data_IF_338959968669
#
_entry.id   IF_338959968669
#
_cell.length_a   1.000
_cell.length_b   1.000
_cell.length_c   1.000
_cell.angle_alpha   90.00
_cell.angle_beta   90.00
_cell.angle_gamma   90.00
#
_symmetry.space_group_name_H-M   'P 1'
#
loop_
_entity.id
_entity.type
_entity.pdbx_description
1 polymer ?
#
# COMPACT_ATOMS: atom_id res chain seq x y z
N UNK A 1 12.97 12.36 9.80
CA UNK A 1 12.13 11.90 10.77
C UNK A 1 11.39 10.66 10.59
N UNK A 2 11.19 9.73 11.45
CA UNK A 2 10.04 8.69 11.54
C UNK A 2 8.53 9.10 11.78
N UNK A 3 7.65 8.94 10.80
CA UNK A 3 6.30 9.60 10.93
C UNK A 3 5.30 8.43 11.76
N UNK A 4 5.74 7.31 11.24
CA UNK A 4 4.98 6.19 11.49
C UNK A 4 5.18 5.73 12.66
N UNK A 5 4.71 5.66 13.98
CA UNK A 5 4.67 5.11 15.22
C UNK A 5 3.73 4.23 15.31
N UNK A 6 3.16 3.49 14.96
CA UNK A 6 2.97 2.65 15.04
C UNK A 6 2.70 1.05 14.05
N UNK A 7 3.38 0.25 14.43
CA UNK A 7 3.24 -0.87 13.36
C UNK A 7 1.71 -1.09 12.81
N UNK A 8 1.51 -2.44 11.96
CA UNK A 8 0.54 -2.09 11.52
C UNK A 8 0.20 -4.05 11.87
N UNK A 9 -0.80 -4.24 13.02
CA UNK A 9 -0.96 -5.82 13.34
C UNK A 9 -2.89 -5.40 12.75
N UNK A 10 -3.17 -7.04 12.72
CA UNK A 10 -4.78 -7.44 12.20
C UNK A 10 -5.55 -6.54 12.75
N UNK A 11 -5.86 -6.07 14.16
CA UNK A 11 -6.67 -5.04 15.37
C UNK A 11 -5.84 -3.37 15.33
N UNK A 12 -5.28 -3.47 14.37
CA UNK A 12 -5.23 -1.81 14.34
C UNK A 12 -4.41 -1.26 12.42
N UNK A 13 -5.11 -2.03 11.96
CA UNK A 13 -5.60 -1.87 10.58
C UNK A 13 -5.53 -0.59 10.36
N UNK A 14 -7.11 0.01 10.20
CA UNK A 14 -7.56 0.90 10.10
C UNK A 14 -6.72 2.42 10.97
N UNK A 15 -5.80 1.83 12.03
CA UNK A 15 -5.28 3.31 12.34
C UNK A 15 -4.27 3.60 11.77
N UNK A 16 -3.14 2.18 11.09
CA UNK A 16 -1.52 2.57 10.90
C UNK A 16 -2.11 2.70 9.05
N UNK A 17 -3.67 2.35 8.66
CA UNK A 17 -3.64 3.06 7.60
C UNK A 17 -4.04 4.28 7.21
N UNK A 18 -4.52 5.24 8.34
CA UNK A 18 -4.77 6.05 8.16
C UNK A 18 -3.31 7.48 8.42
N UNK A 19 -1.99 6.44 9.32
CA UNK A 19 -0.90 6.94 9.48
C UNK A 19 -0.26 7.00 8.15
N UNK A 20 -0.48 5.64 6.75
CA UNK A 20 0.08 6.14 5.89
C UNK A 20 -0.13 6.86 5.07
N UNK A 21 -1.42 6.61 4.95
CA UNK A 21 -2.35 7.46 4.17
C UNK A 21 -2.01 9.30 4.30
N UNK A 22 -1.83 9.69 5.81
CA UNK A 22 -1.57 11.06 5.80
C UNK A 22 -0.56 11.11 6.11
N UNK A 23 0.74 10.13 6.24
CA UNK A 23 2.28 10.69 5.50
C UNK A 23 2.19 10.92 3.98
N UNK A 24 1.74 9.41 3.35
CA UNK A 24 1.54 9.92 1.73
C UNK A 24 0.69 10.94 1.33
N UNK A 25 -0.22 11.58 1.70
CA UNK A 25 -0.78 12.93 1.86
C UNK A 25 -0.17 13.73 1.61
N UNK A 26 0.61 14.30 2.68
CA UNK A 26 1.71 15.33 3.74
C UNK A 26 2.52 15.36 2.29
N UNK A 27 3.01 14.27 1.52
CA UNK A 27 4.11 14.44 0.50
C UNK A 27 3.34 14.54 -1.02
N UNK A 28 2.46 14.88 -1.06
CA UNK A 28 1.32 14.77 -2.42
C UNK A 28 1.79 14.06 -2.94
N UNK A 29 1.34 12.37 -2.92
CA UNK A 29 1.95 11.51 -3.06
C UNK A 29 0.85 10.43 -3.32
N UNK A 30 -0.08 10.36 -2.93
CA UNK A 30 -1.14 9.96 -2.69
C UNK A 30 -1.51 9.20 -4.36
N UNK A 31 -1.59 9.88 -5.33
CA UNK A 31 -1.48 9.45 -6.60
C UNK A 31 -0.69 8.23 -7.34
N UNK A 32 0.29 7.96 -6.33
CA UNK A 32 0.78 6.70 -6.66
C UNK A 32 0.86 5.58 -5.83
N UNK A 33 -0.37 5.41 -4.94
CA UNK A 33 -1.29 4.08 -4.50
C UNK A 33 -2.22 4.39 -4.93
N UNK A 34 -3.46 5.00 -5.46
CA UNK A 34 -4.64 5.09 -6.07
C UNK A 34 -4.08 4.65 -7.40
N UNK A 35 -3.40 4.96 -8.18
CA UNK A 35 -3.18 5.06 -9.84
C UNK A 35 -3.23 6.39 -10.73
N UNK A 36 -3.89 7.71 -9.91
CA UNK A 36 -3.87 8.83 -10.61
C UNK A 36 -2.41 9.53 -10.87
N UNK A 37 -0.82 8.87 -10.74
CA UNK A 37 0.41 9.15 -10.88
C UNK A 37 0.56 7.39 -12.12
N UNK A 38 0.88 7.41 -13.18
CA UNK A 38 0.71 6.28 -13.53
C UNK A 38 2.61 6.34 -14.30
N UNK A 39 3.04 4.99 -14.17
CA UNK A 39 4.41 5.27 -14.60
C UNK A 39 4.88 5.64 -15.98
N UNK A 40 5.48 6.61 -16.12
CA UNK A 40 5.96 7.04 -17.43
C UNK A 40 6.33 5.90 -18.12
N UNK A 41 6.90 6.47 -19.41
CA UNK A 41 7.51 5.18 -20.52
C UNK A 41 8.87 5.23 -20.41
N UNK A 42 9.37 4.07 -19.95
CA UNK A 42 10.81 3.65 -19.58
C UNK A 42 11.74 4.30 -20.74
N UNK A 43 11.57 4.33 -21.41
CA UNK A 43 12.51 4.80 -23.03
C UNK A 43 11.87 5.66 -23.74
N UNK A 44 12.13 6.79 -24.34
CA UNK A 44 11.64 7.89 -25.16
C UNK A 44 12.30 8.09 -26.33
N UNK A 45 11.89 8.49 -27.76
CA UNK A 45 13.13 8.77 -28.92
C UNK A 45 13.51 10.45 -28.71
N UNK A 46 14.57 10.74 -28.75
CA UNK A 46 15.16 11.94 -28.69
C UNK A 46 16.05 11.87 -30.47
N UNK A 47 15.27 12.45 -31.16
CA UNK A 47 16.05 12.59 -32.44
C UNK A 47 16.63 11.25 -33.31
N UNK A 48 15.63 10.38 -33.05
CA UNK A 48 15.94 8.69 -34.04
C UNK A 48 16.37 8.08 -32.81
N UNK A 49 17.17 8.49 -32.00
CA UNK A 49 17.73 7.72 -30.80
C UNK A 49 17.07 7.59 -29.62
N UNK A 50 16.41 6.12 -29.25
CA UNK A 50 16.39 6.14 -27.79
C UNK A 50 16.97 5.72 -26.23
N UNK A 51 16.41 6.74 -25.66
CA UNK A 51 17.29 6.76 -24.97
C UNK A 51 16.58 7.02 -23.66
N UNK A 52 17.17 6.26 -22.05
CA UNK A 52 16.32 6.41 -20.60
C UNK A 52 15.24 7.66 -20.42
N UNK A 53 14.39 7.19 -20.19
CA UNK A 53 13.55 8.48 -19.56
C UNK A 53 13.79 8.77 -17.84
N UNK A 54 14.45 10.09 -17.78
CA UNK A 54 14.36 10.70 -16.66
C UNK A 54 13.30 11.15 -15.52
N UNK A 55 12.08 11.02 -16.28
CA UNK A 55 11.26 11.28 -15.82
C UNK A 55 10.52 9.34 -14.97
N UNK A 56 10.67 8.40 -15.98
CA UNK A 56 10.44 6.96 -15.50
C UNK A 56 11.31 7.06 -13.99
N UNK A 57 12.57 7.23 -13.84
CA UNK A 57 13.67 7.10 -13.03
C UNK A 57 13.40 7.90 -11.54
N UNK A 58 12.81 8.65 -12.03
CA UNK A 58 12.28 9.74 -11.20
C UNK A 58 11.08 8.92 -10.06
N UNK A 59 10.05 8.72 -10.94
CA UNK A 59 8.69 7.95 -10.29
C UNK A 59 9.48 6.64 -10.16
N UNK A 60 10.25 5.73 -10.71
CA UNK A 60 10.90 4.54 -9.92
C UNK A 60 11.34 4.70 -8.68
N UNK A 61 12.33 5.43 -8.13
CA UNK A 61 12.96 6.28 -6.86
C UNK A 61 11.45 6.42 -6.27
N UNK A 62 10.17 6.95 -6.47
CA UNK A 62 9.36 7.48 -5.71
C UNK A 62 8.46 6.44 -5.34
N UNK A 63 8.41 5.66 -6.40
CA UNK A 63 7.19 4.52 -5.77
C UNK A 63 8.47 3.12 -4.89
N UNK A 64 9.07 3.29 -5.30
CA UNK A 64 9.86 2.66 -4.22
C UNK A 64 10.45 2.70 -2.74
N UNK A 65 10.33 4.03 -2.87
CA UNK A 65 10.42 5.26 -1.28
C UNK A 65 8.84 5.04 -0.82
N UNK A 66 7.85 4.81 -1.30
CA UNK A 66 6.79 5.07 -0.73
C UNK A 66 6.18 3.48 -0.51
N UNK A 67 6.89 2.61 -1.09
CA UNK A 67 6.98 0.80 -0.95
C UNK A 67 7.52 0.42 0.34
N UNK A 68 9.26 1.43 -0.05
CA UNK A 68 9.53 1.23 1.51
C UNK A 68 9.04 1.74 3.22
N UNK A 69 8.30 2.81 3.03
CA UNK A 69 7.21 3.70 3.70
C UNK A 69 6.33 2.65 4.11
N UNK A 70 5.65 1.75 3.49
CA UNK A 70 4.20 1.39 3.84
C UNK A 70 5.09 -0.48 4.16
N UNK A 71 6.17 -0.59 3.64
CA UNK A 71 6.81 -1.93 4.71
C UNK A 71 7.07 -1.54 5.43
N UNK A 72 7.43 -0.14 5.97
CA UNK A 72 8.53 -0.52 7.21
C UNK A 72 6.80 -0.34 7.88
N UNK A 73 5.81 -0.01 8.21
CA UNK A 73 4.68 0.14 8.98
C UNK A 73 4.31 -1.26 9.46
N UNK A 74 5.14 -2.83 8.48
CA UNK A 74 4.20 -3.40 9.00
C UNK A 74 4.72 -4.26 9.78
N UNK A 75 4.24 -5.01 10.62
CA UNK A 75 4.25 -6.28 11.60
C UNK A 75 4.58 -7.43 10.97
N UNK A 76 5.47 -8.59 11.42
CA UNK A 76 6.45 -9.34 10.61
C UNK A 76 5.25 -10.29 10.21
N UNK A 77 4.29 -10.61 10.88
CA UNK A 77 3.15 -11.35 10.63
C UNK A 77 2.03 -11.21 9.24
N UNK A 78 2.38 -9.72 8.89
CA UNK A 78 1.58 -9.38 7.60
C UNK A 78 2.49 -8.95 6.68
N UNK A 79 4.20 -8.93 6.68
CA UNK A 79 5.14 -8.59 5.59
C UNK A 79 5.14 -9.98 4.57
N UNK A 80 4.49 -10.93 5.00
CA UNK A 80 4.12 -12.07 3.56
C UNK A 80 3.52 -11.22 2.38
N UNK A 81 2.12 -10.57 3.06
CA UNK A 81 1.67 -10.10 1.57
C UNK A 81 2.42 -9.27 0.57
N UNK A 82 3.56 -8.26 1.13
CA UNK A 82 4.50 -7.61 0.51
C UNK A 82 5.25 -8.31 -0.50
N UNK A 83 5.98 -9.63 -0.04
CA UNK A 83 6.65 -10.51 -1.16
C UNK A 83 6.08 -10.47 -2.45
N UNK A 84 6.90 -10.06 -3.56
CA UNK A 84 6.22 -10.42 -4.87
C UNK A 84 6.01 -9.33 -5.56
N UNK A 85 5.59 -7.99 -4.56
CA UNK A 85 4.47 -6.80 -4.82
C UNK A 85 6.07 -6.15 -5.94
N UNK A 86 5.47 -5.39 -7.27
CA UNK A 86 6.56 -4.67 -7.91
C UNK A 86 6.18 -3.22 -7.42
N UNK A 87 5.42 -2.67 -7.71
CA UNK A 87 4.54 -1.28 -6.88
C UNK A 87 4.11 -0.84 -5.47
N UNK A 88 4.27 0.27 -5.59
CA UNK A 88 3.26 0.72 -3.77
C UNK A 88 1.97 0.69 -4.06
N UNK A 89 1.39 1.11 -5.64
CA UNK A 89 0.09 0.52 -5.72
C UNK A 89 -0.43 -0.74 -5.49
N UNK A 90 0.28 -2.01 -6.19
CA UNK A 90 0.43 -2.99 -6.20
C UNK A 90 0.25 -3.74 -4.63
N UNK A 91 1.12 -3.36 -3.78
CA UNK A 91 1.56 -3.59 -2.20
C UNK A 91 0.55 -2.97 -1.77
N UNK A 92 -0.02 -1.88 -1.95
CA UNK A 92 -1.53 -1.30 -1.73
C UNK A 92 -2.78 -2.31 -0.94
N UNK A 93 -3.02 -2.38 -2.69
CA UNK A 93 -3.70 -3.04 -3.00
C UNK A 93 -4.17 -4.35 -2.41
N UNK A 94 -3.31 -5.47 -2.19
CA UNK A 94 -2.96 -6.35 -1.53
C UNK A 94 -3.42 -6.48 0.12
N UNK A 95 -2.99 -5.19 0.34
CA UNK A 95 -2.77 -4.85 1.72
C UNK A 95 -4.76 -4.43 2.18
N UNK A 96 -4.77 -3.99 0.88
CA UNK A 96 -6.04 -3.46 1.40
C UNK A 96 -7.00 -4.28 1.16
N UNK A 97 -6.84 -5.57 0.16
CA UNK A 97 -7.71 -6.31 0.15
C UNK A 97 -7.99 -7.69 0.92
N UNK A 98 -6.63 -8.19 1.61
CA UNK A 98 -6.82 -9.09 2.75
C UNK A 98 -7.03 -8.14 3.74
N UNK A 99 -6.99 -6.92 4.17
CA UNK A 99 -7.64 -7.02 5.29
C UNK A 99 -8.82 -6.09 5.44
N UNK A 100 -9.68 -6.09 4.46
CA UNK A 100 -11.37 -5.89 3.85
C UNK A 100 -11.97 -7.42 4.30
N UNK A 101 -11.36 -8.39 3.68
CA UNK A 101 -11.74 -10.13 4.07
C UNK A 101 -11.53 -10.65 5.40
N UNK A 102 -10.50 -10.22 5.87
CA UNK A 102 -10.30 -10.63 7.14
C UNK A 102 -11.03 -9.70 8.23
N UNK A 103 -11.97 -8.16 7.79
CA UNK A 103 -12.87 -7.63 8.37
C UNK A 103 -13.99 -8.18 8.67
N UNK A 104 -14.85 -8.67 7.11
CA UNK A 104 -15.93 -9.11 7.04
C UNK A 104 -16.33 -11.02 7.31
N UNK A 105 -14.68 -11.51 7.33
CA UNK A 105 -14.88 -12.81 8.05
C UNK A 105 -15.03 -12.63 9.70
N UNK A 106 -14.45 -11.70 10.57
CA UNK A 106 -14.67 -11.62 11.42
C UNK A 106 -16.47 -10.74 12.06
N UNK A 107 -16.42 -9.64 11.20
CA UNK A 107 -18.20 -9.64 11.31
C UNK A 107 -19.42 -10.70 11.10
N UNK A 108 -18.83 -11.88 10.24
CA UNK A 108 -19.87 -12.56 9.70
C UNK A 108 -19.82 -14.02 11.14
N UNK A 109 -18.05 -14.02 11.44
CA UNK A 109 -18.55 -14.98 12.81
C UNK A 109 -18.79 -14.63 13.84
N UNK A 110 -18.79 -12.83 14.42
CA UNK A 110 -19.46 -12.20 15.35
C UNK A 110 -21.13 -12.94 15.21
N UNK A 111 -21.31 -12.32 13.86
CA UNK A 111 -23.22 -12.76 13.97
C UNK A 111 -23.49 -14.07 14.04
N UNK A 112 -23.02 -14.89 13.61
CA UNK A 112 -22.84 -16.21 13.65
C UNK A 112 -23.00 -16.57 15.36
N UNK A 113 -21.81 -16.50 15.73
CA UNK A 113 -22.36 -16.45 17.45
C UNK A 113 -23.23 -16.04 17.94
N UNK A 114 -23.45 -14.55 17.24
CA UNK A 114 -24.43 -14.22 18.13
C UNK A 114 -25.96 -14.42 17.72
N UNK A 115 -26.43 -15.19 17.17
CA UNK A 115 -27.35 -15.72 15.86
C UNK A 115 -27.78 -17.37 16.62
N UNK A 116 -26.35 -17.93 17.35
CA UNK A 116 -26.21 -19.22 18.32
C UNK A 116 -26.75 -18.94 19.43
N UNK A 117 -25.88 -18.12 20.07
CA UNK A 117 -26.41 -17.67 21.70
C UNK A 117 -27.79 -16.95 21.55
N UNK A 118 -28.73 -16.69 20.75
CA UNK A 118 -30.13 -16.48 20.57
C UNK A 118 -30.94 -17.68 20.72
N UNK A 119 -30.57 -18.61 20.59
CA UNK A 119 -31.42 -19.76 20.18
C UNK A 119 -31.02 -20.69 21.95
#
# INVERSE_FOLDING_TARGET
ANFVTLKLKQNNYLLGETQIISLIESQGLLGFINGDTPSPAQEIDQNGTQIINLDYTSWVKTDKLIKAWITGTLFEAVLGHAVGTKSSKELWTVLSDAFSQASEAREFEFQSMMQYHKK
#
